data_IF_541237611114
#
_entry.id   IF_541237611114
#
_cell.length_a   1.000
_cell.length_b   1.000
_cell.length_c   1.000
_cell.angle_alpha   90.00
_cell.angle_beta   90.00
_cell.angle_gamma   90.00
#
_symmetry.space_group_name_H-M   'P 1'
#
loop_
_entity.id
_entity.type
_entity.pdbx_description
1 polymer ?
#
# COMPACT_ATOMS: atom_id res chain seq x y z
N UNK A 1 31.29 -71.94 -6.41
CA UNK A 1 30.74 -70.71 -6.15
C UNK A 1 30.24 -69.92 -7.51
N UNK A 2 31.01 -70.17 -8.53
CA UNK A 2 30.42 -69.42 -9.79
C UNK A 2 29.46 -69.93 -10.60
N UNK A 3 28.94 -71.26 -10.52
CA UNK A 3 27.44 -71.70 -11.06
C UNK A 3 26.20 -71.70 -10.10
N UNK A 4 26.62 -71.36 -9.04
CA UNK A 4 25.03 -70.33 -7.87
C UNK A 4 24.64 -69.33 -8.63
N UNK A 5 25.46 -68.28 -8.93
CA UNK A 5 25.18 -66.98 -9.81
C UNK A 5 24.77 -67.31 -11.31
N UNK A 6 24.98 -67.83 -11.86
CA UNK A 6 24.16 -68.03 -13.05
C UNK A 6 22.75 -68.43 -13.08
N UNK A 7 22.70 -69.39 -12.36
CA UNK A 7 21.08 -70.04 -11.81
C UNK A 7 20.49 -68.85 -11.55
N UNK A 8 20.62 -67.95 -10.35
CA UNK A 8 20.04 -66.93 -9.49
C UNK A 8 19.83 -65.85 -10.65
N UNK A 9 20.97 -65.67 -11.87
CA UNK A 9 20.55 -64.71 -12.80
C UNK A 9 19.19 -64.85 -13.71
N UNK A 10 19.42 -66.46 -13.72
CA UNK A 10 18.28 -66.78 -14.33
C UNK A 10 16.82 -66.64 -14.42
N UNK A 11 16.79 -66.75 -12.88
CA UNK A 11 15.73 -66.97 -12.47
C UNK A 11 14.97 -65.44 -12.07
N UNK A 12 16.36 -64.15 -12.28
CA UNK A 12 15.70 -62.92 -11.97
C UNK A 12 15.25 -62.32 -13.63
N UNK A 13 15.53 -63.33 -14.58
CA UNK A 13 15.10 -62.61 -15.87
C UNK A 13 13.64 -63.44 -15.95
N UNK A 14 13.46 -64.47 -15.75
CA UNK A 14 12.42 -64.99 -16.38
C UNK A 14 11.09 -64.76 -15.01
N UNK A 15 11.66 -64.39 -14.39
CA UNK A 15 10.58 -63.31 -13.06
C UNK A 15 10.41 -61.36 -13.68
N UNK A 16 11.03 -61.26 -14.68
CA UNK A 16 10.46 -59.97 -15.41
C UNK A 16 10.12 -60.19 -16.80
N UNK A 17 9.82 -61.75 -16.95
CA UNK A 17 9.20 -61.48 -18.23
C UNK A 17 7.49 -61.61 -18.15
N UNK A 18 7.00 -61.94 -16.82
CA UNK A 18 5.56 -61.87 -16.40
C UNK A 18 5.18 -60.08 -17.10
N UNK A 19 5.25 -60.36 -18.24
CA UNK A 19 4.14 -59.37 -19.11
C UNK A 19 2.53 -60.18 -17.99
N UNK A 20 2.40 -58.33 -17.34
CA UNK A 20 0.74 -58.57 -16.95
C UNK A 20 0.31 -58.01 -18.03
N UNK A 21 -0.13 -58.55 -19.29
CA UNK A 21 -1.32 -58.00 -19.99
C UNK A 21 -2.63 -57.72 -19.14
N UNK A 22 -2.00 -56.23 -18.67
CA UNK A 22 -3.01 -55.46 -18.35
C UNK A 22 -4.22 -55.36 -19.11
N UNK A 23 -5.08 -56.44 -18.83
CA UNK A 23 -6.64 -56.45 -19.00
C UNK A 23 -7.68 -55.30 -18.85
N UNK A 24 -6.90 -54.65 -18.42
CA UNK A 24 -7.55 -52.61 -17.87
C UNK A 24 -7.83 -52.13 -18.76
N UNK A 25 -6.95 -52.11 -20.30
CA UNK A 25 -7.22 -51.64 -21.15
C UNK A 25 -8.82 -52.70 -22.30
N UNK A 26 -9.90 -52.55 -21.32
CA UNK A 26 -10.74 -52.64 -21.88
C UNK A 26 -10.77 -51.98 -22.77
N UNK A 27 -10.87 -51.73 -24.18
CA UNK A 27 -11.45 -50.68 -25.40
C UNK A 27 -12.60 -49.73 -24.71
N UNK A 28 -12.25 -48.65 -24.02
CA UNK A 28 -13.45 -48.30 -23.98
C UNK A 28 -14.55 -48.24 -25.12
N UNK A 29 -15.83 -48.73 -24.55
CA UNK A 29 -16.91 -48.60 -25.84
C UNK A 29 -17.09 -47.78 -26.65
N UNK A 30 -17.29 -47.04 -27.61
CA UNK A 30 -17.25 -46.33 -28.73
C UNK A 30 -18.30 -45.30 -28.08
N UNK A 31 -19.28 -45.64 -27.35
CA UNK A 31 -20.23 -44.86 -26.39
C UNK A 31 -19.88 -44.48 -25.07
N UNK A 32 -18.46 -44.35 -24.42
CA UNK A 32 -17.88 -43.82 -23.79
C UNK A 32 -17.14 -43.09 -23.80
N UNK A 33 -16.95 -42.17 -24.98
CA UNK A 33 -16.38 -41.74 -25.83
C UNK A 33 -16.29 -40.12 -26.06
N UNK A 34 -17.84 -39.52 -25.17
CA UNK A 34 -18.05 -38.35 -24.79
C UNK A 34 -16.89 -37.27 -23.85
N UNK A 35 -16.37 -36.96 -24.40
CA UNK A 35 -15.47 -36.22 -23.42
C UNK A 35 -16.34 -34.93 -23.01
N UNK A 36 -16.35 -35.04 -21.55
CA UNK A 36 -16.65 -33.57 -20.84
C UNK A 36 -15.99 -32.51 -20.81
N UNK A 37 -15.89 -31.62 -22.27
CA UNK A 37 -15.26 -30.47 -22.11
C UNK A 37 -16.02 -29.39 -20.91
N UNK A 38 -15.24 -28.62 -20.66
CA UNK A 38 -15.58 -27.04 -20.06
C UNK A 38 -14.85 -26.29 -20.42
N UNK A 39 -15.80 -24.76 -20.52
CA UNK A 39 -14.63 -24.19 -21.19
C UNK A 39 -13.85 -23.55 -20.24
N UNK A 40 -12.86 -22.81 -20.42
CA UNK A 40 -11.83 -22.12 -19.08
C UNK A 40 -12.65 -21.00 -18.91
N UNK A 41 -12.77 -20.83 -17.57
CA UNK A 41 -12.77 -19.48 -16.92
C UNK A 41 -11.46 -18.69 -16.55
N UNK A 42 -12.53 -17.13 -17.03
CA UNK A 42 -10.96 -16.30 -16.72
C UNK A 42 -10.76 -16.03 -15.39
N UNK A 43 -9.34 -15.45 -15.01
CA UNK A 43 -9.30 -14.90 -13.29
C UNK A 43 -10.18 -14.07 -12.83
N UNK A 44 -10.79 -13.58 -11.94
CA UNK A 44 -11.86 -13.15 -11.64
C UNK A 44 -11.01 -12.08 -10.20
N UNK A 45 -11.52 -11.33 -9.81
CA UNK A 45 -11.57 -10.53 -8.32
C UNK A 45 -13.22 -10.18 -7.85
N UNK A 46 -13.57 -10.13 -6.39
CA UNK A 46 -14.79 -9.71 -6.03
C UNK A 46 -13.80 -8.91 -4.83
N UNK A 47 -14.92 -8.25 -4.42
CA UNK A 47 -14.87 -7.63 -3.16
C UNK A 47 -15.61 -8.34 -1.85
N UNK A 48 -15.35 -8.56 -0.75
CA UNK A 48 -15.99 -9.06 0.25
C UNK A 48 -16.94 -8.47 0.58
N UNK A 49 -17.94 -9.62 1.12
CA UNK A 49 -19.06 -9.31 1.77
C UNK A 49 -19.96 -8.57 0.71
N UNK A 50 -19.90 -7.96 -0.52
CA UNK A 50 -20.48 -7.41 -1.51
C UNK A 50 -20.73 -7.81 -2.93
N UNK A 51 -19.84 -8.96 -3.12
CA UNK A 51 -20.07 -9.30 -4.69
C UNK A 51 -20.71 -10.66 -4.42
N UNK A 52 -21.60 -11.17 -5.54
CA UNK A 52 -22.13 -12.12 -5.92
C UNK A 52 -21.79 -12.50 -6.79
N UNK A 53 -20.83 -13.90 -6.78
CA UNK A 53 -20.04 -14.34 -7.98
C UNK A 53 -21.25 -15.30 -8.46
N UNK A 54 -21.16 -14.94 -9.77
CA UNK A 54 -22.49 -15.49 -10.67
C UNK A 54 -21.38 -16.37 -11.56
N UNK A 55 -21.59 -17.33 -11.63
CA UNK A 55 -21.37 -18.45 -13.22
C UNK A 55 -22.11 -19.42 -13.76
N UNK A 56 -21.57 -19.68 -14.66
CA UNK A 56 -22.42 -20.65 -15.44
C UNK A 56 -21.80 -21.16 -16.60
N UNK A 57 -20.77 -22.55 -16.07
CA UNK A 57 -19.94 -23.33 -17.44
C UNK A 57 -20.78 -23.64 -18.54
N UNK A 58 -19.81 -23.37 -19.42
CA UNK A 58 -20.39 -24.00 -21.13
C UNK A 58 -19.46 -25.14 -21.03
N UNK A 59 -20.22 -26.41 -20.88
CA UNK A 59 -19.76 -27.85 -20.93
C UNK A 59 -20.47 -28.14 -22.41
N UNK A 60 -19.53 -29.39 -22.58
CA UNK A 60 -20.06 -30.17 -24.19
C UNK A 60 -20.05 -31.52 -24.02
N UNK A 61 -20.33 -32.75 -24.78
CA UNK A 61 -20.07 -33.96 -24.31
C UNK A 61 -21.55 -34.30 -23.74
N UNK A 62 -22.10 -34.15 -23.07
CA UNK A 62 -23.45 -34.39 -22.54
C UNK A 62 -24.26 -33.36 -22.39
N UNK A 63 -26.01 -33.81 -22.08
CA UNK A 63 -27.00 -33.08 -21.86
C UNK A 63 -26.94 -33.00 -20.47
N UNK A 64 -27.14 -31.62 -19.87
CA UNK A 64 -27.52 -30.50 -18.82
C UNK A 64 -28.07 -32.14 -17.83
N UNK A 65 -28.82 -32.88 -17.97
CA UNK A 65 -29.57 -33.73 -17.34
C UNK A 65 -28.61 -34.86 -16.96
N UNK A 66 -27.91 -35.15 -18.07
CA UNK A 66 -27.13 -36.69 -17.42
C UNK A 66 -26.02 -35.78 -16.45
N UNK A 67 -25.77 -34.36 -16.42
CA UNK A 67 -24.44 -34.00 -15.56
C UNK A 67 -24.99 -33.65 -14.11
N UNK A 68 -23.81 -33.91 -13.14
CA UNK A 68 -23.86 -33.23 -11.89
C UNK A 68 -22.73 -31.99 -11.80
N UNK A 69 -23.30 -31.41 -10.81
CA UNK A 69 -22.23 -30.12 -10.94
C UNK A 69 -21.77 -30.28 -9.13
N UNK A 70 -20.83 -29.78 -9.07
CA UNK A 70 -20.09 -29.42 -8.37
C UNK A 70 -18.97 -28.12 -8.25
N UNK A 71 -19.36 -27.17 -6.84
CA UNK A 71 -18.17 -25.78 -7.01
C UNK A 71 -17.57 -25.66 -5.86
N UNK A 72 -16.17 -26.08 -5.69
CA UNK A 72 -15.80 -25.62 -4.11
C UNK A 72 -14.72 -24.42 -4.83
N UNK A 73 -13.81 -24.12 -3.32
CA UNK A 73 -12.95 -23.72 -2.89
C UNK A 73 -12.17 -23.79 -1.92
N UNK A 74 -10.72 -23.62 -2.75
CA UNK A 74 -9.68 -23.47 -1.67
C UNK A 74 -8.27 -22.66 -1.37
N UNK A 75 -7.46 -22.60 -0.58
CA UNK A 75 -6.46 -21.62 -0.83
C UNK A 75 -7.17 -20.17 -0.02
N UNK A 76 -6.53 -18.97 0.37
CA UNK A 76 -6.69 -18.05 1.07
C UNK A 76 -6.78 -18.50 2.49
N UNK A 77 -7.96 -18.36 3.06
CA UNK A 77 -8.14 -18.96 4.32
C UNK A 77 -8.29 -20.33 4.33
N UNK A 78 -8.33 -21.33 3.80
CA UNK A 78 -8.71 -22.69 3.42
C UNK A 78 -7.26 -22.60 3.25
N UNK A 79 -6.11 -22.25 3.18
CA UNK A 79 -4.25 -23.02 2.88
C UNK A 79 -3.86 -24.25 3.96
N UNK A 80 -4.86 -24.62 4.99
CA UNK A 80 -4.63 -25.52 5.65
C UNK A 80 -4.43 -26.68 5.26
N UNK A 81 -3.67 -27.24 5.47
CA UNK A 81 -3.17 -28.93 4.82
C UNK A 81 -3.92 -30.01 5.39
N UNK A 82 -4.98 -30.82 5.34
CA UNK A 82 -5.27 -32.11 5.85
C UNK A 82 -4.38 -33.15 5.19
N UNK A 83 -4.59 -34.29 5.65
CA UNK A 83 -3.93 -35.41 5.64
C UNK A 83 -4.63 -36.01 4.03
N UNK A 84 -5.68 -35.42 3.61
CA UNK A 84 -6.10 -35.66 2.45
C UNK A 84 -5.87 -34.94 1.42
N UNK A 85 -4.61 -33.80 1.27
CA UNK A 85 -4.46 -32.54 0.65
C UNK A 85 -4.88 -31.02 1.31
N UNK A 86 -5.32 -30.54 0.08
CA UNK A 86 -6.29 -28.73 0.95
C UNK A 86 -7.10 -29.15 1.56
N UNK A 87 -7.50 -28.26 2.19
CA UNK A 87 -8.94 -27.97 2.83
C UNK A 87 -9.26 -27.36 1.76
N UNK A 88 -10.77 -28.39 1.19
CA UNK A 88 -11.59 -27.59 0.28
C UNK A 88 -13.26 -27.37 0.67
N UNK A 89 -14.12 -26.18 0.45
CA UNK A 89 -14.99 -25.84 0.77
C UNK A 89 -15.83 -25.96 0.00
N UNK A 90 -17.17 -26.61 -0.37
CA UNK A 90 -17.78 -26.83 -1.10
C UNK A 90 -18.75 -25.58 -1.07
N UNK A 91 -19.40 -24.64 -2.42
CA UNK A 91 -19.91 -23.21 -2.41
C UNK A 91 -21.31 -23.36 -3.55
N UNK A 92 -21.20 -24.46 -4.08
CA UNK A 92 -22.47 -25.00 -4.92
C UNK A 92 -22.59 -26.13 -5.67
N UNK A 93 -23.45 -26.55 -5.74
CA UNK A 93 -23.47 -27.85 -6.63
C UNK A 93 -24.76 -27.47 -7.88
N UNK A 94 -25.36 -26.56 -8.21
CA UNK A 94 -26.10 -26.74 -9.69
C UNK A 94 -25.38 -25.78 -10.58
N UNK A 95 -25.66 -26.03 -11.53
CA UNK A 95 -24.88 -25.69 -12.91
C UNK A 95 -24.48 -24.09 -12.86
N UNK A 96 -25.48 -22.97 -11.88
CA UNK A 96 -25.18 -22.06 -11.97
C UNK A 96 -24.78 -21.53 -10.59
N UNK A 97 -23.63 -21.47 -10.40
CA UNK A 97 -23.21 -21.05 -9.44
C UNK A 97 -23.84 -19.52 -9.14
N UNK A 98 -24.18 -18.97 -7.74
CA UNK A 98 -24.59 -18.04 -7.42
C UNK A 98 -23.92 -17.96 -5.64
N UNK A 99 -22.83 -17.39 -5.46
CA UNK A 99 -22.54 -17.40 -4.39
C UNK A 99 -21.75 -15.89 -3.86
N UNK A 100 -22.18 -15.73 -2.31
CA UNK A 100 -22.01 -14.39 -1.84
C UNK A 100 -21.09 -14.45 -1.41
N UNK A 101 -19.65 -13.68 -1.70
CA UNK A 101 -18.17 -13.82 -1.58
C UNK A 101 -17.98 -13.40 0.02
N UNK A 102 -18.17 -13.46 0.84
CA UNK A 102 -18.24 -13.63 2.39
C UNK A 102 -17.04 -14.44 2.86
N UNK A 103 -15.48 -14.31 2.39
CA UNK A 103 -14.64 -14.78 2.29
C UNK A 103 -13.53 -13.95 2.74
N UNK A 104 -12.15 -13.86 3.72
CA UNK A 104 -11.24 -13.24 3.87
C UNK A 104 -10.63 -12.41 2.52
N UNK A 105 -9.88 -11.29 3.12
CA UNK A 105 -9.32 -10.96 1.84
C UNK A 105 -7.89 -12.19 1.35
N UNK A 106 -8.05 -12.26 -0.08
CA UNK A 106 -6.97 -13.15 -0.34
C UNK A 106 -7.26 -14.20 -1.47
N UNK A 107 -6.30 -14.54 -1.85
CA UNK A 107 -6.52 -14.96 -3.80
C UNK A 107 -6.92 -16.84 -3.26
N UNK A 108 -7.86 -17.23 -3.95
CA UNK A 108 -8.43 -18.41 -3.88
C UNK A 108 -8.44 -19.05 -5.09
N UNK A 109 -8.54 -20.60 -5.40
CA UNK A 109 -8.70 -21.53 -6.11
C UNK A 109 -10.41 -21.76 -5.92
N UNK A 110 -11.01 -21.88 -7.30
CA UNK A 110 -12.94 -21.68 -7.46
C UNK A 110 -12.69 -22.78 -8.54
N UNK A 111 -13.11 -23.88 -8.35
CA UNK A 111 -13.14 -25.31 -8.96
C UNK A 111 -14.48 -25.82 -9.26
N UNK A 112 -14.81 -25.29 -10.73
CA UNK A 112 -15.94 -26.42 -11.29
C UNK A 112 -15.54 -27.89 -11.42
N UNK A 113 -16.19 -28.81 -10.62
CA UNK A 113 -16.10 -30.10 -10.92
C UNK A 113 -17.71 -30.83 -11.89
N UNK A 114 -17.40 -30.95 -12.79
CA UNK A 114 -18.84 -31.63 -13.99
C UNK A 114 -18.19 -33.14 -13.69
N UNK A 115 -19.55 -33.79 -13.40
CA UNK A 115 -19.74 -35.38 -13.61
C UNK A 115 -20.71 -36.11 -14.38
N UNK A 116 -20.46 -36.94 -15.34
CA UNK A 116 -21.59 -37.70 -15.70
C UNK A 116 -22.13 -38.48 -14.71
N UNK A 117 -23.42 -38.68 -14.54
CA UNK A 117 -23.90 -39.12 -13.56
C UNK A 117 -24.41 -41.06 -13.95
N UNK A 118 -24.42 -40.97 -14.94
CA UNK A 118 -24.13 -42.77 -15.06
C UNK A 118 -22.91 -43.43 -14.96
N UNK A 119 -21.71 -42.70 -15.30
CA UNK A 119 -20.54 -43.35 -15.84
C UNK A 119 -19.45 -43.14 -14.50
N UNK A 120 -19.87 -41.98 -14.17
CA UNK A 120 -19.26 -41.40 -12.93
C UNK A 120 -17.94 -40.47 -13.27
N UNK A 121 -17.29 -40.65 -14.69
CA UNK A 121 -16.69 -39.63 -15.12
C UNK A 121 -16.87 -38.49 -14.98
N UNK A 122 -15.54 -37.91 -14.34
CA UNK A 122 -15.43 -36.23 -14.36
C UNK A 122 -14.48 -35.53 -15.24
N UNK A 123 -14.63 -33.77 -15.22
CA UNK A 123 -13.82 -33.41 -15.59
C UNK A 123 -13.81 -32.05 -14.57
N UNK A 124 -12.40 -31.46 -14.76
CA UNK A 124 -12.34 -30.16 -13.78
C UNK A 124 -11.71 -29.09 -14.88
N UNK A 125 -12.48 -27.70 -14.07
CA UNK A 125 -11.62 -26.22 -14.68
C UNK A 125 -11.78 -25.62 -13.19
N UNK A 126 -10.30 -24.72 -13.12
CA UNK A 126 -10.34 -23.79 -12.31
C UNK A 126 -9.83 -22.69 -12.44
N UNK A 127 -9.96 -21.18 -11.79
CA UNK A 127 -9.45 -20.34 -12.17
C UNK A 127 -8.91 -19.30 -10.61
N UNK A 128 -8.36 -18.38 -11.12
CA UNK A 128 -8.04 -17.57 -9.59
C UNK A 128 -9.46 -16.47 -9.08
N UNK A 129 -9.76 -16.46 -7.65
CA UNK A 129 -10.56 -15.76 -7.20
C UNK A 129 -9.44 -14.69 -6.28
N UNK A 130 -9.54 -13.49 -6.67
CA UNK A 130 -8.86 -12.29 -5.92
C UNK A 130 -9.80 -11.96 -4.98
N UNK A 131 -10.02 -12.34 -3.62
CA UNK A 131 -10.57 -11.53 -3.00
C UNK A 131 -10.32 -10.18 -2.58
N UNK A 132 -10.96 -8.91 -2.32
CA UNK A 132 -10.46 -7.53 -1.97
C UNK A 132 -11.11 -7.07 -1.25
N UNK A 133 -10.79 -6.43 -0.57
CA UNK A 133 -11.84 -5.20 0.11
C UNK A 133 -12.60 -3.41 -0.08
N UNK A 134 -13.62 -3.17 0.17
CA UNK A 134 -14.06 -2.12 -0.84
C UNK A 134 -12.90 -0.80 -0.66
N UNK A 135 -12.03 -0.97 0.14
CA UNK A 135 -11.17 0.56 0.76
C UNK A 135 -9.90 -0.08 0.33
N UNK A 136 -9.15 -0.90 -0.21
CA UNK A 136 -8.10 -1.63 -0.74
C UNK A 136 -7.20 -1.27 -1.69
N UNK A 137 -8.04 -0.88 -2.77
CA UNK A 137 -7.46 -1.02 -4.29
C UNK A 137 -7.88 1.18 -4.59
N UNK A 138 -7.70 2.09 -4.40
CA UNK A 138 -8.26 3.34 -4.67
C UNK A 138 -7.15 4.19 -3.76
N UNK A 139 -7.77 5.19 -3.63
CA UNK A 139 -7.43 6.54 -2.82
C UNK A 139 -8.04 6.92 -2.16
N UNK A 140 -7.38 7.01 -0.69
CA UNK A 140 -8.24 7.93 0.58
C UNK A 140 -8.01 9.42 0.34
N UNK A 141 -8.96 10.28 0.28
CA UNK A 141 -8.96 11.57 0.28
C UNK A 141 -9.50 12.59 2.02
N UNK A 142 -8.34 12.40 2.38
CA UNK A 142 -8.74 13.10 3.76
C UNK A 142 -9.53 14.81 3.42
N UNK A 143 -10.74 14.93 4.39
CA UNK A 143 -11.45 16.14 4.22
C UNK A 143 -11.47 16.87 5.84
N UNK A 144 -12.14 17.61 5.96
CA UNK A 144 -13.29 18.51 6.63
C UNK A 144 -14.79 18.36 6.61
N UNK A 145 -15.50 17.94 7.75
CA UNK A 145 -16.57 17.61 7.49
C UNK A 145 -17.21 18.98 7.54
N UNK A 146 -18.45 19.55 7.45
CA UNK A 146 -19.37 20.82 7.30
C UNK A 146 -19.49 21.29 9.17
N UNK A 147 -19.13 20.28 9.70
CA UNK A 147 -18.79 20.43 11.49
C UNK A 147 -17.68 20.43 12.34
N UNK A 148 -16.96 20.52 10.81
CA UNK A 148 -15.29 20.99 11.69
C UNK A 148 -15.09 19.24 11.61
N UNK A 149 -14.91 17.97 11.64
CA UNK A 149 -14.34 16.98 12.30
C UNK A 149 -13.84 16.15 10.90
N UNK A 150 -12.87 15.46 11.10
CA UNK A 150 -12.04 14.72 10.54
C UNK A 150 -13.09 13.23 9.30
N UNK A 151 -13.07 13.48 8.37
CA UNK A 151 -13.29 12.40 7.60
C UNK A 151 -12.40 12.04 6.45
N UNK A 152 -12.50 10.98 5.29
CA UNK A 152 -12.25 10.66 4.51
C UNK A 152 -13.25 9.90 3.43
N UNK A 153 -12.96 10.35 2.18
CA UNK A 153 -13.59 10.08 0.91
C UNK A 153 -12.51 8.87 0.56
N UNK A 154 -13.13 7.51 -0.35
CA UNK A 154 -12.35 6.84 -0.82
C UNK A 154 -12.37 6.63 -2.30
N UNK A 155 -12.12 7.29 -3.58
CA UNK A 155 -11.98 6.57 -4.65
C UNK A 155 -11.44 5.25 -4.99
N UNK A 156 -12.50 4.45 -5.36
CA UNK A 156 -12.30 3.48 -5.85
C UNK A 156 -11.54 3.38 -7.17
N UNK A 157 -10.38 2.98 -7.61
CA UNK A 157 -10.07 3.26 -8.85
C UNK A 157 -10.07 2.43 -9.95
N UNK A 158 -10.86 1.11 -9.40
CA UNK A 158 -11.50 -0.13 -10.01
C UNK A 158 -12.21 -0.01 -10.73
N UNK A 159 -13.67 0.53 -9.92
CA UNK A 159 -15.05 0.85 -9.95
C UNK A 159 -15.38 2.32 -10.35
N UNK A 160 -14.14 3.55 -10.41
CA UNK A 160 -14.44 4.60 -10.47
C UNK A 160 -15.54 5.06 -10.14
N UNK A 161 -15.30 5.10 -8.62
CA UNK A 161 -16.36 5.32 -7.58
C UNK A 161 -16.34 5.86 -6.96
N UNK A 162 -16.76 6.99 -5.80
CA UNK A 162 -16.31 7.72 -4.80
C UNK A 162 -17.03 7.20 -3.46
N UNK A 163 -16.64 6.63 -2.65
CA UNK A 163 -17.27 6.33 -1.42
C UNK A 163 -17.13 7.35 -0.28
N UNK A 164 -18.21 7.92 0.09
CA UNK A 164 -18.05 8.96 1.17
C UNK A 164 -18.00 9.01 2.26
N UNK A 165 -17.34 10.09 3.17
CA UNK A 165 -17.32 9.51 4.56
C UNK A 165 -17.31 8.05 5.37
N UNK A 166 -15.87 7.72 4.93
CA UNK A 166 -15.94 6.62 4.69
C UNK A 166 -15.26 6.04 6.16
N UNK A 167 -15.17 6.94 7.24
CA UNK A 167 -14.90 7.20 9.12
C UNK A 167 -16.11 7.07 9.52
N UNK A 168 -17.11 7.92 9.35
CA UNK A 168 -18.06 8.06 9.71
C UNK A 168 -19.25 7.05 9.50
N UNK A 169 -19.24 6.61 8.05
CA UNK A 169 -19.83 5.02 7.61
C UNK A 169 -20.02 4.16 8.09
N UNK A 170 -18.25 3.96 9.07
CA UNK A 170 -18.04 2.52 9.97
C UNK A 170 -18.18 3.06 11.01
N UNK A 171 -17.82 3.58 12.20
CA UNK A 171 -17.50 3.90 12.90
C UNK A 171 -18.68 4.80 13.73
N UNK A 172 -20.17 5.34 12.82
CA UNK A 172 -21.31 6.35 13.22
C UNK A 172 -20.85 7.53 13.41
N UNK A 173 -19.34 8.00 13.56
CA UNK A 173 -18.76 9.54 13.77
C UNK A 173 -18.08 9.89 13.52
N UNK A 174 -17.97 11.34 12.48
CA UNK A 174 -16.56 11.44 11.74
C UNK A 174 -15.31 11.43 12.80
N UNK A 175 -14.08 11.42 12.67
CA UNK A 175 -12.94 11.48 14.51
C UNK A 175 -13.22 13.12 14.60
N UNK A 176 -13.30 13.58 15.75
CA UNK A 176 -13.00 14.87 16.24
C UNK A 176 -11.71 15.56 15.55
N UNK A 177 -12.24 16.75 15.40
CA UNK A 177 -11.32 17.84 15.14
C UNK A 177 -10.70 18.16 13.53
N UNK A 178 -10.44 18.97 13.45
CA UNK A 178 -10.36 19.75 11.97
C UNK A 178 -8.90 18.18 11.57
N UNK A 179 -9.18 18.35 10.16
CA UNK A 179 -7.57 17.05 9.51
C UNK A 179 -6.60 17.90 9.93
N UNK A 180 -5.80 16.75 10.41
CA UNK A 180 -3.96 17.39 10.23
C UNK A 180 -3.40 16.71 8.68
N UNK A 181 -3.44 15.22 8.83
CA UNK A 181 -2.20 14.38 8.54
C UNK A 181 -3.10 13.22 7.90
N UNK A 182 -2.61 12.43 7.11
CA UNK A 182 -2.91 10.76 7.37
C UNK A 182 -1.76 10.35 6.39
N UNK A 183 -1.42 9.29 6.78
CA UNK A 183 -0.33 8.51 5.56
C UNK A 183 -0.76 6.61 6.14
N UNK A 184 -0.15 6.22 5.09
CA UNK A 184 -0.27 4.55 4.80
C UNK A 184 0.26 4.51 5.99
N UNK A 185 0.03 2.63 6.01
CA UNK A 185 0.67 2.08 7.36
C UNK A 185 0.93 0.71 7.05
N UNK A 186 2.12 -0.04 6.23
CA UNK A 186 1.92 -0.90 5.75
C UNK A 186 2.52 -1.86 6.74
N UNK A 187 2.21 -3.14 7.21
CA UNK A 187 2.06 -4.28 8.15
C UNK A 187 2.31 -3.97 9.87
N UNK A 188 1.56 -3.18 9.68
CA UNK A 188 1.02 -2.97 11.26
C UNK A 188 0.24 -4.57 11.82
N UNK A 189 1.06 -4.57 12.81
CA UNK A 189 1.04 -6.13 13.59
C UNK A 189 -0.25 -5.21 14.45
N UNK A 190 -1.25 -6.03 14.81
CA UNK A 190 -2.05 -5.86 16.01
C UNK A 190 -2.78 -7.71 16.64
N UNK A 191 -3.31 -7.32 17.32
CA UNK A 191 -4.35 -8.47 17.92
C UNK A 191 -5.99 -8.46 17.31
N UNK A 192 -5.86 -9.21 16.88
CA UNK A 192 -7.24 -9.76 16.14
C UNK A 192 -8.30 -9.96 17.37
N UNK A 193 -9.45 -8.93 17.46
CA UNK A 193 -10.12 -9.05 18.34
C UNK A 193 -11.36 -10.45 18.01
N UNK A 194 -11.05 -11.44 17.12
CA UNK A 194 -12.09 -12.32 17.03
C UNK A 194 -11.35 -13.27 17.52
N UNK A 195 -9.87 -13.72 16.66
CA UNK A 195 -9.36 -14.94 17.29
C UNK A 195 -8.52 -14.63 18.50
N UNK A 196 -7.83 -13.22 19.16
CA UNK A 196 -6.67 -13.11 20.13
C UNK A 196 -5.37 -13.79 19.48
N UNK A 197 -5.14 -13.66 18.09
CA UNK A 197 -3.67 -14.07 17.93
C UNK A 197 -3.30 -12.83 16.93
N UNK A 198 -1.79 -12.35 17.38
CA UNK A 198 -1.00 -11.23 16.62
C UNK A 198 -1.21 -11.55 14.65
N UNK A 199 -1.52 -10.48 14.04
CA UNK A 199 -1.81 -10.19 12.83
C UNK A 199 -1.26 -9.46 12.02
N UNK A 200 -1.57 -9.15 11.23
CA UNK A 200 -0.45 -7.70 10.02
C UNK A 200 -2.00 -7.28 9.47
N UNK A 201 -2.04 -5.81 9.44
CA UNK A 201 -3.11 -5.09 8.76
C UNK A 201 -2.06 -4.39 7.94
N UNK A 202 -2.67 -4.06 7.13
CA UNK A 202 -2.36 -1.88 6.35
C UNK A 202 -3.32 -1.28 6.90
N UNK A 203 -3.12 -0.32 7.44
CA UNK A 203 -4.06 0.58 7.76
C UNK A 203 -3.76 1.78 7.25
N UNK A 204 -4.82 3.10 7.35
CA UNK A 204 -4.46 4.52 7.29
C UNK A 204 -4.26 5.31 8.67
N UNK A 205 -3.58 5.86 8.89
CA UNK A 205 -3.06 6.83 10.04
C UNK A 205 -3.59 8.08 10.21
N UNK A 206 -4.70 8.62 10.46
CA UNK A 206 -5.23 10.11 10.37
C UNK A 206 -5.12 10.67 11.83
N UNK A 207 -4.89 11.64 11.81
CA UNK A 207 -4.57 12.58 12.93
C UNK A 207 -5.39 13.94 12.74
N UNK A 208 -5.69 14.46 14.05
CA UNK A 208 -6.68 15.39 13.53
C UNK A 208 -6.34 16.47 14.73
N UNK A 209 -6.89 17.85 14.97
CA UNK A 209 -6.90 19.07 15.68
C UNK A 209 -7.26 18.02 17.20
N UNK A 210 -6.72 18.85 18.65
CA UNK A 210 -6.90 18.58 19.58
C UNK A 210 -5.96 16.97 19.87
N UNK A 211 -4.93 16.88 19.12
CA UNK A 211 -4.09 15.83 19.14
C UNK A 211 -4.73 14.34 19.20
N UNK A 212 -5.97 14.26 18.48
CA UNK A 212 -6.27 12.64 17.99
C UNK A 212 -6.08 12.36 16.97
N UNK A 213 -6.00 10.40 16.99
CA UNK A 213 -5.45 9.69 15.90
C UNK A 213 -5.89 8.59 16.17
N UNK A 214 -6.28 8.18 14.59
CA UNK A 214 -6.69 6.68 14.77
C UNK A 214 -5.94 6.11 13.35
N UNK A 215 -5.49 4.89 13.40
CA UNK A 215 -5.75 3.87 12.51
C UNK A 215 -6.26 2.57 12.10
N UNK A 216 -7.15 2.96 11.18
CA UNK A 216 -8.41 2.46 10.80
C UNK A 216 -7.39 1.47 9.47
N UNK A 217 -8.05 0.13 9.16
CA UNK A 217 -8.38 -0.89 8.48
C UNK A 217 -8.45 -0.49 7.75
N UNK A 218 -7.47 -0.82 6.28
CA UNK A 218 -7.86 -0.77 5.35
C UNK A 218 -8.97 -1.77 4.10
N UNK A 219 -9.30 -2.86 5.40
CA UNK A 219 -9.88 -3.98 4.91
C UNK A 219 -11.47 -3.74 5.15
N UNK A 220 -11.71 -2.89 6.35
CA UNK A 220 -13.02 -2.61 6.77
C UNK A 220 -13.44 -1.04 7.62
N UNK A 221 -12.17 -0.56 7.25
CA UNK A 221 -12.23 0.87 7.99
C UNK A 221 -12.35 0.62 9.61
N UNK A 222 -12.47 -0.51 10.14
CA UNK A 222 -12.28 -0.92 11.66
C UNK A 222 -11.25 0.02 12.11
N UNK A 223 -11.10 0.41 13.63
CA UNK A 223 -10.20 1.51 14.17
C UNK A 223 -9.30 -0.03 14.80
N UNK A 224 -8.06 -0.18 14.47
CA UNK A 224 -7.05 -1.09 14.95
C UNK A 224 -6.26 -0.04 16.21
N UNK A 225 -5.66 0.93 15.89
CA UNK A 225 -5.65 1.81 17.14
C UNK A 225 -6.02 3.27 17.18
N UNK A 226 -6.16 3.64 18.61
CA UNK A 226 -6.29 4.94 18.92
C UNK A 226 -5.06 5.55 19.55
N UNK A 227 -5.23 6.54 20.09
CA UNK A 227 -4.70 7.12 21.22
C UNK A 227 -4.48 6.90 22.49
N UNK A 228 -5.89 5.98 22.57
CA UNK A 228 -5.77 5.13 24.20
C UNK A 228 -4.99 3.76 24.00
N UNK A 229 -5.13 3.17 23.09
CA UNK A 229 -4.79 1.88 22.59
C UNK A 229 -3.29 1.83 22.15
N UNK A 230 -2.63 2.79 21.38
CA UNK A 230 -1.12 2.88 20.55
C UNK A 230 -0.02 2.61 21.71
N UNK A 231 -0.02 2.65 22.46
CA UNK A 231 0.93 2.74 23.80
C UNK A 231 0.49 1.80 24.86
N UNK A 232 2.09 1.50 25.11
CA UNK A 232 1.48 0.29 26.31
C UNK A 232 1.19 1.29 27.98
N UNK A 233 1.11 2.66 27.74
CA UNK A 233 0.97 3.43 28.63
C UNK A 233 -0.10 4.53 28.11
N UNK A 234 -0.98 5.13 29.34
CA UNK A 234 -1.18 6.27 28.49
C UNK A 234 0.03 7.48 27.79
N UNK A 235 -0.80 8.17 26.77
CA UNK A 235 -0.14 8.98 25.67
C UNK A 235 -0.28 10.39 26.57
N UNK A 236 0.79 10.82 26.51
CA UNK A 236 1.21 12.05 27.63
C UNK A 236 -0.07 13.53 26.50
N UNK A 237 -1.16 13.70 27.22
CA UNK A 237 -1.76 14.67 26.99
C UNK A 237 -1.64 16.14 25.78
N UNK A 238 -0.19 16.57 26.56
CA UNK A 238 0.47 17.16 25.47
C UNK A 238 0.89 17.01 24.14
N UNK A 239 1.18 15.82 24.12
CA UNK A 239 1.49 15.03 22.80
C UNK A 239 1.15 15.35 21.86
N UNK A 240 1.15 15.32 20.34
CA UNK A 240 0.97 16.04 19.45
C UNK A 240 1.77 14.42 18.24
N UNK A 241 1.13 13.67 18.08
CA UNK A 241 1.49 12.69 17.25
C UNK A 241 1.44 13.72 15.71
N UNK A 242 2.62 13.42 14.96
CA UNK A 242 2.43 14.05 13.30
C UNK A 242 2.36 13.23 12.24
N UNK A 243 3.03 12.19 11.96
CA UNK A 243 3.12 11.10 11.12
C UNK A 243 3.86 9.57 11.82
N UNK A 244 2.89 8.40 11.01
CA UNK A 244 3.58 7.30 10.75
C UNK A 244 3.75 6.78 9.81
N UNK A 245 4.98 6.60 9.54
CA UNK A 245 6.13 6.03 8.28
C UNK A 245 6.69 4.79 8.59
N UNK A 246 5.90 4.08 7.71
CA UNK A 246 6.59 2.50 7.78
C UNK A 246 7.53 2.31 7.38
N UNK A 247 8.90 1.59 7.59
CA UNK A 247 10.17 1.83 7.38
C UNK A 247 10.54 0.33 7.15
N UNK A 248 11.90 -0.04 6.71
CA UNK A 248 11.98 -1.48 6.79
C UNK A 248 12.33 -2.37 8.10
N UNK A 249 12.40 -0.98 9.29
CA UNK A 249 12.41 -1.83 10.50
C UNK A 249 11.45 -1.92 11.44
N UNK A 250 10.07 -1.63 10.68
CA UNK A 250 8.96 -1.79 11.37
C UNK A 250 8.44 -0.03 11.05
N UNK A 251 7.16 0.03 11.98
CA UNK A 251 6.40 1.37 11.98
C UNK A 251 6.92 2.49 13.18
N UNK A 252 7.14 3.67 12.34
CA UNK A 252 7.91 4.77 13.19
C UNK A 252 6.85 5.91 13.59
N UNK A 253 6.61 5.90 14.87
CA UNK A 253 5.27 7.31 15.59
C UNK A 253 6.40 8.28 15.58
N UNK A 254 6.04 9.91 14.56
CA UNK A 254 6.76 10.69 14.71
C UNK A 254 5.85 11.93 15.67
N UNK A 255 6.04 12.45 16.65
CA UNK A 255 5.50 13.70 17.07
C UNK A 255 5.99 14.59 17.64
N UNK A 256 5.57 15.65 18.46
CA UNK A 256 6.52 16.58 19.06
C UNK A 256 7.19 16.22 20.30
N UNK A 257 6.90 15.23 20.87
CA UNK A 257 8.01 14.87 21.81
C UNK A 257 9.21 13.59 21.12
N UNK A 258 9.01 13.48 19.98
CA UNK A 258 10.18 12.63 19.33
C UNK A 258 9.69 11.63 18.73
N UNK A 259 10.27 10.07 18.70
CA UNK A 259 10.09 9.06 17.66
C UNK A 259 10.17 8.02 18.22
N UNK A 260 8.64 7.36 18.13
CA UNK A 260 8.87 6.27 18.66
C UNK A 260 8.71 4.96 17.72
N UNK A 261 9.85 4.02 18.08
CA UNK A 261 9.87 2.84 17.58
C UNK A 261 8.77 1.77 17.42
N UNK A 262 8.00 1.10 16.69
CA UNK A 262 7.17 0.05 16.76
C UNK A 262 7.68 -1.41 17.59
N UNK A 263 6.76 -1.22 18.77
CA UNK A 263 7.09 -3.00 19.57
C UNK A 263 6.37 -3.95 18.51
N UNK A 264 7.07 -5.17 17.94
CA UNK A 264 6.81 -6.09 17.58
C UNK A 264 5.80 -7.54 18.13
N UNK A 265 5.94 -6.66 19.33
CA UNK A 265 5.43 -7.59 20.65
C UNK A 265 4.11 -7.46 21.05
N UNK A 266 3.11 -6.53 19.35
CA UNK A 266 1.74 -6.86 19.62
C UNK A 266 0.94 -5.46 18.78
N UNK A 267 2.23 -4.52 18.67
CA UNK A 267 1.88 -3.45 17.54
C UNK A 267 1.87 -1.82 18.33
N UNK A 268 1.97 -2.10 19.48
CA UNK A 268 1.93 -1.13 20.83
C UNK A 268 3.72 -0.65 20.76
N UNK A 269 3.59 0.77 20.72
CA UNK A 269 4.64 1.70 20.73
C UNK A 269 4.76 1.51 22.04
N UNK A 270 6.15 1.26 23.23
CA UNK A 270 6.98 1.84 24.04
C UNK A 270 6.84 2.96 24.22
N UNK A 271 6.36 3.26 25.46
CA UNK A 271 6.37 4.63 26.25
C UNK A 271 7.27 5.53 26.33
N UNK A 272 8.56 4.93 26.02
CA UNK A 272 9.71 5.78 25.96
C UNK A 272 10.18 6.01 24.49
N UNK A 273 10.51 7.27 24.32
CA UNK A 273 11.13 7.92 23.26
C UNK A 273 12.82 7.20 22.48
N UNK A 274 12.99 6.77 21.62
CA UNK A 274 14.27 7.26 20.95
C UNK A 274 14.95 8.78 21.35
N UNK A 275 15.94 8.89 21.27
CA UNK A 275 16.55 10.07 21.63
C UNK A 275 16.07 10.92 20.78
N UNK A 276 15.62 12.19 20.93
CA UNK A 276 15.58 13.46 20.22
C UNK A 276 14.25 13.89 20.64
N UNK A 277 13.97 14.89 19.90
CA UNK A 277 12.53 15.96 19.95
C UNK A 277 12.38 16.20 18.46
N UNK A 278 11.10 16.15 18.17
CA UNK A 278 10.67 16.54 16.64
C UNK A 278 10.01 17.85 17.35
N UNK A 279 10.58 19.17 16.65
CA UNK A 279 9.98 20.44 16.19
C UNK A 279 8.91 21.05 14.81
N UNK A 280 8.25 20.83 14.27
CA UNK A 280 7.47 20.97 13.49
C UNK A 280 6.51 22.30 13.65
N UNK A 281 7.09 23.24 12.31
CA UNK A 281 6.26 24.25 12.60
C UNK A 281 4.26 24.38 12.47
N UNK A 282 3.72 24.73 13.31
CA UNK A 282 2.48 24.49 13.21
C UNK A 282 1.20 24.72 11.74
N UNK A 283 0.68 23.74 11.29
CA UNK A 283 0.14 24.32 10.20
C UNK A 283 0.39 23.59 8.71
N UNK A 284 1.47 22.91 9.07
CA UNK A 284 2.11 22.45 7.92
C UNK A 284 2.22 20.74 8.09
N UNK A 285 1.46 19.80 6.69
CA UNK A 285 1.27 18.55 6.94
C UNK A 285 2.96 17.77 7.53
N UNK A 286 2.97 16.86 8.36
CA UNK A 286 4.24 16.61 9.04
C UNK A 286 4.99 15.21 7.93
N UNK A 287 4.10 14.61 7.20
CA UNK A 287 4.75 13.78 6.27
C UNK A 287 5.34 14.18 5.30
N UNK A 288 5.35 15.35 4.77
CA UNK A 288 5.88 15.86 3.92
C UNK A 288 7.51 16.46 4.20
N UNK A 289 7.62 16.23 5.35
CA UNK A 289 8.79 16.31 6.21
C UNK A 289 10.08 15.51 6.92
N UNK A 290 9.51 13.97 6.37
CA UNK A 290 9.89 13.13 6.43
C UNK A 290 10.10 11.77 5.34
N UNK A 291 11.41 11.97 5.35
CA UNK A 291 11.50 11.17 3.58
C UNK A 291 12.68 10.07 3.94
N UNK A 292 12.47 8.70 2.97
CA UNK A 292 13.54 8.18 3.34
C UNK A 292 14.87 8.14 3.24
N UNK A 293 15.63 7.99 4.02
CA UNK A 293 17.31 7.96 3.95
C UNK A 293 18.24 7.21 3.22
N UNK A 294 17.86 5.91 3.81
CA UNK A 294 18.24 4.73 3.27
C UNK A 294 17.03 3.54 2.99
N UNK A 295 17.55 2.42 3.07
CA UNK A 295 16.71 1.42 2.94
C UNK A 295 16.32 0.91 4.46
N UNK A 296 16.68 1.51 5.35
CA UNK A 296 16.45 0.95 6.98
C UNK A 296 15.39 2.69 7.73
N UNK A 297 16.81 3.21 7.66
CA UNK A 297 16.25 4.96 7.99
C UNK A 297 15.74 6.04 7.14
N UNK A 298 15.28 6.65 8.12
CA UNK A 298 14.01 7.82 7.81
C UNK A 298 14.88 9.47 8.10
N UNK A 299 15.08 10.08 6.83
CA UNK A 299 15.35 11.63 7.27
C UNK A 299 14.71 12.15 7.52
N UNK A 300 14.56 13.38 8.60
CA UNK A 300 13.34 14.46 8.91
C UNK A 300 14.18 15.69 9.50
N UNK A 301 13.63 17.07 9.56
CA UNK A 301 13.41 17.99 10.37
C UNK A 301 13.14 17.94 11.50
N UNK A 302 14.42 18.52 12.54
CA UNK A 302 13.84 18.35 13.98
C UNK A 302 13.98 20.07 13.73
N UNK A 303 12.92 20.43 14.25
CA UNK A 303 12.81 21.57 14.75
C UNK A 303 13.33 22.47 16.36
N UNK A 304 13.96 21.07 17.50
CA UNK A 304 14.51 21.41 18.31
C UNK A 304 15.70 21.70 18.13
N UNK A 305 16.31 20.77 17.44
CA UNK A 305 18.16 20.82 17.21
C UNK A 305 17.93 21.89 16.16
N UNK A 306 17.08 22.41 14.83
CA UNK A 306 17.23 22.51 13.39
C UNK A 306 18.45 22.67 13.00
N UNK A 307 18.19 21.54 12.72
CA UNK A 307 19.26 20.00 11.80
C UNK A 307 18.25 19.02 10.87
N UNK A 308 18.94 19.01 9.94
CA UNK A 308 18.59 18.07 8.94
C UNK A 308 18.82 16.45 9.75
N UNK A 309 17.78 15.54 10.82
CA UNK A 309 18.39 14.64 11.15
C UNK A 309 17.95 13.07 10.24
N UNK A 310 18.29 12.35 10.86
CA UNK A 310 18.19 10.56 10.51
C UNK A 310 18.52 9.79 11.80
N UNK A 311 17.05 8.85 11.56
CA UNK A 311 16.98 7.83 12.47
C UNK A 311 18.09 6.53 11.98
N UNK A 312 19.05 6.61 13.26
CA UNK A 312 19.87 5.22 13.09
C UNK A 312 20.06 4.48 14.26
N UNK A 313 18.93 3.68 14.16
CA UNK A 313 18.35 2.13 14.94
C UNK A 313 17.81 2.74 15.99
N UNK A 314 18.25 2.88 17.42
CA UNK A 314 17.22 3.41 18.21
C UNK A 314 17.66 5.02 18.70
N UNK A 315 18.62 5.57 17.64
CA UNK A 315 19.25 6.48 17.79
C UNK A 315 19.09 7.40 17.27
N UNK A 316 19.26 9.14 17.04
CA UNK A 316 18.76 9.99 16.15
C UNK A 316 20.38 10.82 15.70
N UNK A 317 20.65 10.86 14.45
CA UNK A 317 21.86 11.43 13.97
C UNK A 317 22.20 12.50 13.45
N UNK A 318 22.74 14.04 13.41
CA UNK A 318 22.36 14.68 12.50
C UNK A 318 23.18 14.40 11.28
N UNK A 319 22.28 15.01 9.77
CA UNK A 319 22.89 14.83 8.60
C UNK A 319 23.96 15.72 8.01
N UNK A 320 25.04 15.57 8.16
CA UNK A 320 25.95 16.32 7.74
C UNK A 320 26.82 16.69 6.26
N UNK A 321 27.07 17.73 6.39
CA UNK A 321 27.88 17.92 4.91
C UNK A 321 28.41 17.01 4.45
N UNK A 322 29.03 16.57 3.25
CA UNK A 322 30.06 15.58 2.80
C UNK A 322 31.04 16.39 2.98
N UNK A 323 31.59 15.30 3.06
CA UNK A 323 33.76 15.58 3.85
C UNK A 323 34.02 16.43 2.23
N UNK A 324 34.66 17.33 2.02
CA UNK A 324 34.85 18.82 1.64
C UNK A 324 33.91 19.11 0.50
N UNK A 325 32.70 19.49 1.06
CA UNK A 325 31.40 20.58 0.76
C UNK A 325 32.17 21.89 1.12
N UNK A 326 32.68 22.61 0.18
CA UNK A 326 32.89 23.96 -0.66
C UNK A 326 31.63 24.73 -0.82
N UNK A 327 30.35 24.26 -1.34
CA UNK A 327 29.20 25.02 -1.22
C UNK A 327 28.47 26.12 -0.20
N UNK A 328 27.49 26.79 -0.53
CA UNK A 328 26.24 27.50 0.14
C UNK A 328 26.08 26.40 1.03
N UNK A 329 26.18 27.27 2.10
CA UNK A 329 25.90 26.38 3.53
C UNK A 329 24.40 27.18 4.15
N UNK A 330 23.88 26.38 4.48
CA UNK A 330 22.19 26.94 5.08
C UNK A 330 22.63 27.42 6.36
N UNK A 331 21.67 28.80 6.90
CA UNK A 331 21.68 29.49 8.31
C UNK A 331 20.75 28.21 8.76
N UNK A 332 20.94 27.50 9.57
CA UNK A 332 20.00 26.71 10.05
C UNK A 332 19.24 27.23 10.89
N UNK A 333 19.89 28.28 11.73
CA UNK A 333 19.18 28.93 12.86
C UNK A 333 17.80 29.98 12.37
N UNK A 334 18.35 30.19 11.27
CA UNK A 334 17.46 30.75 10.68
C UNK A 334 16.06 30.26 9.72
N UNK A 335 16.42 28.97 9.51
CA UNK A 335 15.88 27.99 8.24
C UNK A 335 14.03 27.43 8.78
N UNK A 336 13.31 27.67 8.13
CA UNK A 336 12.19 26.97 8.44
C UNK A 336 11.53 26.35 7.12
N UNK A 337 11.38 25.01 7.37
CA UNK A 337 10.85 23.74 6.09
C UNK A 337 9.88 24.50 5.42
N UNK A 338 9.73 24.00 4.52
CA UNK A 338 8.93 24.55 3.79
C UNK A 338 7.98 22.76 2.64
N UNK A 339 8.96 22.33 1.90
CA UNK A 339 8.41 21.11 1.31
C UNK A 339 9.87 20.09 1.66
N UNK A 340 9.64 18.84 0.94
CA UNK A 340 10.35 18.13 1.08
C UNK A 340 9.77 16.67 0.14
N UNK A 341 10.78 16.20 -0.70
CA UNK A 341 10.43 15.03 -1.79
C UNK A 341 11.60 13.88 -1.94
N UNK A 342 11.27 13.03 -2.51
CA UNK A 342 12.27 12.08 -3.12
C UNK A 342 12.45 12.02 -4.14
N UNK A 343 13.38 12.05 -5.20
CA UNK A 343 13.37 11.40 -6.93
C UNK A 343 14.42 10.29 -6.65
N UNK A 344 13.18 9.31 -7.23
CA UNK A 344 14.32 7.84 -8.14
C UNK A 344 14.67 8.30 -9.18
N UNK A 345 15.63 8.10 -10.08
CA UNK A 345 16.40 8.02 -11.31
C UNK A 345 17.31 6.95 -11.26
N UNK A 346 16.84 6.07 -12.35
CA UNK A 346 17.56 5.21 -12.61
C UNK A 346 19.24 4.87 -11.80
N UNK A 347 18.85 4.51 -10.49
CA UNK A 347 19.85 3.85 -9.57
C UNK A 347 20.79 5.00 -9.05
N UNK A 348 20.05 6.46 -9.33
CA UNK A 348 20.77 7.36 -8.06
C UNK A 348 19.00 8.44 -7.41
N UNK A 349 18.99 7.89 -6.04
CA UNK A 349 17.92 8.27 -4.87
C UNK A 349 18.57 9.75 -4.62
N UNK A 350 17.46 10.55 -4.78
CA UNK A 350 17.45 12.17 -4.44
C UNK A 350 16.56 12.00 -3.64
N UNK A 351 17.00 12.97 -2.23
CA UNK A 351 16.49 13.20 -1.57
C UNK A 351 16.56 15.10 -1.16
N UNK A 352 15.63 16.32 -1.20
CA UNK A 352 15.61 16.91 -1.07
C UNK A 352 14.17 17.92 -0.17
N UNK A 353 14.63 18.61 0.42
CA UNK A 353 14.25 19.60 1.14
C UNK A 353 14.16 20.82 1.40
N UNK A 354 13.68 21.50 1.10
CA UNK A 354 13.23 23.39 0.63
C UNK A 354 13.14 24.18 1.95
N UNK A 355 13.66 25.48 2.21
CA UNK A 355 13.64 25.76 3.50
C UNK A 355 13.63 27.12 3.22
N UNK A 356 12.69 28.75 3.63
CA UNK A 356 12.90 29.46 3.97
C UNK A 356 13.95 30.07 5.19
N UNK A 357 15.04 30.55 4.18
CA UNK A 357 16.13 31.32 5.31
C UNK A 357 15.72 32.88 5.82
N UNK A 358 15.19 33.26 7.05
CA UNK A 358 15.03 34.67 7.24
C UNK A 358 16.08 35.51 6.87
N UNK A 359 15.83 36.34 6.15
CA UNK A 359 16.41 37.54 5.18
C UNK A 359 17.50 36.99 4.32
N UNK A 360 17.46 35.97 3.73
CA UNK A 360 18.56 35.27 2.55
C UNK A 360 17.68 34.98 1.61
N UNK A 361 16.16 34.32 1.70
CA UNK A 361 15.40 33.75 0.55
C UNK A 361 15.10 31.78 0.80
N UNK A 362 14.95 31.55 -0.34
CA UNK A 362 14.60 30.16 -0.26
C UNK A 362 15.66 29.47 -0.80
N UNK A 363 16.29 28.27 0.27
CA UNK A 363 17.20 27.26 -0.48
C UNK A 363 16.84 25.62 -0.22
N UNK A 364 17.03 24.74 -1.78
CA UNK A 364 17.27 23.73 -1.73
C UNK A 364 18.20 22.96 -1.41
N UNK A 365 18.17 22.16 -0.11
CA UNK A 365 18.88 21.08 0.54
C UNK A 365 19.11 19.67 -0.36
N UNK A 366 19.94 19.04 -0.69
CA UNK A 366 19.84 18.29 -2.00
C UNK A 366 20.70 16.79 -0.85
N UNK A 367 20.36 16.21 -0.18
CA UNK A 367 20.74 14.73 -0.01
C UNK A 367 21.45 13.88 -0.80
N UNK A 368 22.39 12.95 -0.76
CA UNK A 368 22.37 11.55 -1.13
C UNK A 368 22.10 10.44 0.08
N UNK A 369 21.47 9.75 -0.09
CA UNK A 369 21.10 8.50 0.78
C UNK A 369 22.41 7.71 1.28
N UNK A 370 22.08 7.75 2.90
CA UNK A 370 23.20 7.54 3.21
C UNK A 370 24.68 8.47 3.53
N UNK A 371 24.40 9.94 2.40
CA UNK A 371 25.94 9.74 1.75
C UNK A 371 25.86 11.43 2.86
N UNK A 372 25.05 12.12 3.46
CA UNK A 372 24.60 13.50 3.87
C UNK A 372 24.09 14.28 3.07
N UNK A 373 24.84 15.85 3.35
CA UNK A 373 24.32 17.00 2.19
C UNK A 373 25.56 17.13 1.17
N UNK A 374 24.45 17.14 0.00
CA UNK A 374 25.34 16.53 -1.09
C UNK A 374 25.40 18.39 -2.20
N UNK A 375 24.57 18.57 -2.01
CA UNK A 375 24.32 20.20 -2.89
C UNK A 375 23.53 20.85 -1.98
N UNK A 376 23.84 22.27 -2.15
CA UNK A 376 22.75 23.37 -1.32
C UNK A 376 23.01 24.00 -2.11
N UNK A 377 21.68 24.90 -2.74
CA UNK A 377 21.29 25.45 -4.30
C UNK A 377 20.41 26.95 -3.53
N UNK A 378 20.75 27.87 -3.71
CA UNK A 378 20.33 29.36 -3.27
C UNK A 378 19.37 29.38 -4.30
N UNK A 379 18.13 29.72 -4.14
CA UNK A 379 16.73 29.68 -5.22
C UNK A 379 17.13 31.12 -5.82
N UNK A 380 17.30 31.73 -6.79
CA UNK A 380 16.92 33.05 -7.48
C UNK A 380 15.94 33.96 -6.59
N UNK A 381 15.69 34.88 -6.50
CA UNK A 381 13.99 35.41 -5.94
C UNK A 381 13.22 35.71 -7.26
N UNK A 382 13.79 35.99 -8.65
CA UNK A 382 12.81 36.22 -9.53
C UNK A 382 12.50 34.94 -9.79
N UNK A 383 12.95 33.23 -9.36
CA UNK A 383 11.87 32.29 -9.25
C UNK A 383 10.69 32.35 -8.89
N UNK A 384 10.20 31.36 -9.85
CA UNK A 384 8.39 30.98 -9.25
C UNK A 384 8.35 29.59 -7.69
N UNK A 385 9.13 29.31 -8.44
CA UNK A 385 10.09 28.08 -7.05
C UNK A 385 10.08 29.15 -5.74
N UNK A 386 10.90 29.76 -6.26
CA UNK A 386 11.10 30.97 -4.53
C UNK A 386 9.94 31.70 -3.77
N UNK A 387 8.73 31.38 -4.70
CA UNK A 387 7.46 32.11 -4.04
C UNK A 387 6.60 31.03 -3.91
N UNK A 388 6.80 30.18 -4.14
CA UNK A 388 5.68 29.08 -4.43
C UNK A 388 5.30 28.55 -3.80
N UNK A 389 3.91 28.61 -2.64
CA UNK A 389 3.43 27.51 -1.61
C UNK A 389 2.56 26.16 -1.48
N UNK A 390 2.38 25.88 -2.62
CA UNK A 390 2.04 24.53 -3.41
C UNK A 390 3.23 24.15 -3.87
N UNK A 391 3.76 22.53 -3.43
CA UNK A 391 4.64 22.25 -4.14
C UNK A 391 4.76 20.54 -3.65
N UNK A 392 5.36 20.03 -4.48
CA UNK A 392 5.75 18.79 -4.81
C UNK A 392 7.09 18.50 -5.76
N UNK A 393 7.08 17.36 -4.92
CA UNK A 393 8.08 16.50 -6.11
C UNK A 393 8.09 15.57 -7.48
N UNK A 394 8.91 14.76 -7.77
CA UNK A 394 8.74 13.86 -8.84
C UNK A 394 9.13 12.68 -8.81
N UNK A 395 8.53 11.34 -8.25
CA UNK A 395 9.70 10.33 -7.64
C UNK A 395 9.94 9.55 -8.53
N UNK A 396 9.78 10.04 -10.00
CA UNK A 396 10.38 8.97 -10.90
C UNK A 396 11.03 8.84 -12.13
N UNK A 397 10.76 10.31 -12.91
CA UNK A 397 11.15 10.33 -14.41
C UNK A 397 11.92 11.20 -14.26
N UNK A 398 11.75 12.45 -13.17
CA UNK A 398 13.19 13.51 -12.96
C UNK A 398 13.73 14.17 -11.79
N UNK A 399 14.38 14.75 -12.15
CA UNK A 399 14.94 15.18 -10.59
C UNK A 399 14.44 16.79 -10.90
N UNK A 400 12.76 17.19 -10.35
CA UNK A 400 12.02 18.54 -10.70
C UNK A 400 11.56 18.52 -9.12
N UNK A 401 11.34 19.21 -8.96
CA UNK A 401 11.06 20.45 -8.30
C UNK A 401 9.53 20.82 -8.76
N UNK A 402 8.34 20.78 -8.53
CA UNK A 402 7.40 21.51 -8.99
C UNK A 402 6.57 22.67 -8.05
N UNK A 403 6.17 23.84 -8.55
CA UNK A 403 6.08 24.84 -7.87
C UNK A 403 4.31 25.77 -8.58
N UNK A 404 3.16 26.28 -7.55
CA UNK A 404 2.31 27.02 -7.62
C UNK A 404 2.55 28.46 -7.29
N UNK A 405 2.42 29.39 -8.52
CA UNK A 405 2.54 30.79 -8.21
C UNK A 405 1.77 31.72 -9.23
N UNK A 406 1.37 32.23 -8.82
CA UNK A 406 -0.04 33.24 -9.56
C UNK A 406 -0.89 31.97 -9.70
N UNK A 407 -1.34 30.67 -9.33
CA UNK A 407 -2.27 29.99 -9.83
C UNK A 407 -1.46 29.10 -11.38
N UNK A 408 -0.16 29.48 -11.07
CA UNK A 408 0.23 28.53 -13.01
C UNK A 408 1.36 27.40 -11.59
N UNK A 409 1.29 26.57 -12.70
CA UNK A 409 2.49 25.31 -12.30
C UNK A 409 3.90 25.47 -13.12
N UNK A 410 4.99 25.95 -12.54
CA UNK A 410 6.20 25.96 -12.81
C UNK A 410 7.00 24.46 -12.44
N UNK A 411 8.03 24.32 -13.01
CA UNK A 411 9.04 23.08 -12.83
C UNK A 411 10.51 23.75 -12.82
N UNK A 412 11.16 23.40 -11.67
CA UNK A 412 12.43 23.64 -11.16
C UNK A 412 13.22 22.29 -11.26
N UNK A 413 14.36 22.41 -12.29
CA UNK A 413 15.18 21.15 -12.77
C UNK A 413 16.40 21.33 -11.37
N UNK A 414 16.57 20.26 -10.46
CA UNK A 414 17.17 20.24 -9.66
C UNK A 414 19.16 19.83 -10.56
N UNK A 415 19.14 19.23 -11.39
CA UNK A 415 19.93 19.07 -12.41
C UNK A 415 20.70 20.24 -13.63
N UNK A 416 19.59 20.74 -14.19
CA UNK A 416 20.23 22.16 -14.81
C UNK A 416 20.15 23.36 -13.70
N UNK A 417 19.45 23.05 -12.68
CA UNK A 417 19.64 24.53 -12.02
C UNK A 417 18.72 25.23 -12.57
N UNK A 418 17.85 25.26 -13.17
CA UNK A 418 16.62 25.93 -14.41
C UNK A 418 15.56 25.66 -14.09
N UNK A 419 14.53 26.85 -14.24
CA UNK A 419 13.01 26.62 -14.43
C UNK A 419 12.40 26.93 -15.21
N UNK A 420 11.39 26.14 -15.58
CA UNK A 420 10.66 26.13 -17.09
C UNK A 420 10.52 27.45 -17.10
N UNK A 421 9.23 27.93 -17.58
CA UNK A 421 8.07 28.81 -18.62
C UNK A 421 6.88 27.90 -17.80
N UNK A 422 5.69 28.32 -17.81
CA UNK A 422 4.36 28.39 -17.03
C UNK A 422 4.26 26.78 -17.71
N UNK A 423 3.95 25.60 -17.20
CA UNK A 423 3.82 24.37 -17.95
C UNK A 423 2.02 24.72 -17.77
N UNK A 424 1.54 25.05 -19.18
CA UNK A 424 -0.40 24.32 -19.53
C UNK A 424 -0.85 23.26 -19.25
N UNK A 425 -1.83 23.22 -17.90
CA UNK A 425 -2.06 22.06 -17.74
C UNK A 425 -3.17 21.73 -18.65
N UNK A 426 -3.65 20.81 -19.15
CA UNK A 426 -4.87 20.54 -20.21
C UNK A 426 -6.02 20.12 -19.21
N UNK A 427 -7.09 20.25 -19.30
CA UNK A 427 -8.07 19.84 -18.75
C UNK A 427 -8.30 20.17 -16.89
N UNK A 428 -7.37 20.97 -16.74
CA UNK A 428 -8.03 21.09 -15.49
C UNK A 428 -9.42 21.91 -15.28
N UNK A 429 -10.22 21.96 -14.48
CA UNK A 429 -11.58 22.52 -13.89
C UNK A 429 -11.22 24.43 -13.58
N UNK A 430 -11.83 24.77 -13.74
CA UNK A 430 -11.41 26.38 -13.11
C UNK A 430 -11.45 26.23 -11.34
N UNK A 431 -10.50 26.81 -10.95
CA UNK A 431 -10.25 27.45 -9.66
C UNK A 431 -8.87 27.70 -9.42
N UNK A 432 -8.50 27.42 -7.97
CA UNK A 432 -7.83 27.75 -7.35
C UNK A 432 -6.54 26.56 -7.18
N UNK A 433 -5.61 26.30 -7.53
CA UNK A 433 -4.82 25.29 -7.40
C UNK A 433 -4.07 24.80 -5.55
N UNK A 434 -4.73 24.70 -4.78
CA UNK A 434 -4.48 24.34 -3.24
C UNK A 434 -3.86 23.41 -2.62
N UNK A 435 -3.72 22.14 -3.67
CA UNK A 435 -2.98 20.80 -3.27
C UNK A 435 -2.52 20.18 -4.24
N UNK A 436 -0.86 19.82 -3.96
CA UNK A 436 -0.09 19.02 -4.89
C UNK A 436 0.15 18.17 -4.24
N UNK A 437 0.74 16.85 -4.77
CA UNK A 437 1.36 15.96 -4.64
C UNK A 437 2.11 14.99 -5.20
N UNK A 438 3.07 14.31 -5.13
CA UNK A 438 3.46 13.22 -5.94
C UNK A 438 2.92 12.00 -5.94
N UNK A 439 2.59 11.03 -6.74
CA UNK A 439 1.87 9.85 -6.29
C UNK A 439 2.42 8.96 -7.53
N UNK A 440 3.61 8.08 -6.51
CA UNK A 440 4.20 7.10 -7.15
C UNK A 440 2.97 5.80 -7.30
N UNK A 441 2.65 5.17 -8.38
CA UNK A 441 1.86 4.00 -8.02
C UNK A 441 2.50 3.09 -9.51
N UNK A 442 3.20 2.06 -8.20
CA UNK A 442 4.17 0.82 -9.10
C UNK A 442 5.55 1.33 -9.95
N UNK A 443 6.41 0.66 -10.62
CA UNK A 443 7.42 1.20 -10.79
C UNK A 443 7.88 1.51 -12.34
N UNK A 444 6.07 2.58 -12.86
CA UNK A 444 5.90 2.42 -14.58
C UNK A 444 4.90 4.00 -14.46
N UNK A 445 4.40 4.34 -13.39
CA UNK A 445 3.21 5.74 -13.49
C UNK A 445 4.08 6.97 -12.36
N UNK A 446 4.15 7.94 -12.71
CA UNK A 446 4.58 8.85 -12.24
C UNK A 446 3.48 10.43 -12.38
N UNK A 447 2.79 10.63 -11.36
CA UNK A 447 1.39 11.56 -11.71
C UNK A 447 1.97 12.64 -10.58
N UNK A 448 1.46 13.16 -10.48
CA UNK A 448 1.26 14.62 -10.10
C UNK A 448 -0.36 14.54 -9.85
N UNK A 449 -0.80 14.57 -8.41
CA UNK A 449 -2.06 14.55 -8.23
C UNK A 449 -2.23 16.37 -7.79
N UNK A 450 -3.36 17.53 -8.61
CA UNK A 450 -3.15 18.79 -8.50
C UNK A 450 -4.81 18.90 -7.74
N UNK A 451 -4.71 19.42 -6.13
CA UNK A 451 -5.88 19.83 -6.09
C UNK A 451 -6.88 21.24 -6.32
N UNK A 452 -7.86 21.18 -6.38
CA UNK A 452 -8.57 22.73 -7.44
C UNK A 452 -9.83 22.87 -6.73
N UNK A 453 -9.25 24.30 -6.40
CA UNK A 453 -10.59 25.02 -5.28
C UNK A 453 -11.37 25.72 -6.18
N UNK A 454 -13.06 25.21 -5.88
CA UNK A 454 -13.84 26.71 -6.94
C UNK A 454 -15.14 26.48 -6.04
N UNK A 455 -15.11 28.03 -5.06
CA UNK A 455 -15.61 28.11 -3.61
C UNK A 455 -15.82 27.06 -3.09
N UNK A 456 -16.41 26.22 -2.81
CA UNK A 456 -16.81 25.26 -1.53
C UNK A 456 -16.42 23.56 -1.98
N UNK A 457 -16.43 23.70 -3.61
CA UNK A 457 -15.85 22.99 -4.01
C UNK A 457 -14.65 22.12 -4.46
N UNK A 458 -14.10 21.35 -4.15
CA UNK A 458 -13.05 20.59 -4.12
C UNK A 458 -12.36 20.02 -5.14
N UNK A 459 -11.56 19.59 -6.44
CA UNK A 459 -11.04 18.61 -7.32
C UNK A 459 -10.02 18.18 -7.29
N UNK A 460 -10.76 16.59 -7.48
CA UNK A 460 -8.49 16.28 -7.56
C UNK A 460 -8.36 15.59 -9.28
N UNK A 461 -7.74 16.19 -9.58
CA UNK A 461 -7.01 15.85 -10.91
C UNK A 461 -5.87 15.32 -11.22
N UNK A 462 -5.34 14.32 -11.80
CA UNK A 462 -3.84 13.48 -12.04
C UNK A 462 -3.53 13.53 -13.63
#
# INVERSE_FOLDING_TARGET
>A
MKKIYIGLFWACILGITGCYEDDSTMATPESMVNEITIEEFADTSAVAYSTVLELTPKVTGYSDTELEYRWYIYGGEFSDRTEDGYRTVQIGAEKKLSYPVELKIGTYTVVCEVTNKETGYFNLTEFSLKVTSAFSEGFYILKETTDGNTDMDFYNDRQKTVIPDVIASVQGEAQSGKPCNMCPVYNKIYIDPATAKSTYATGVFVTSGQNEFSIYSTIDMSTLFDRSSLLFSEMDGEEVPYAMVSAMGGNMLFSNKGVRLDDLGGGRFASEYSTGKLGYPAGKGTSSFIQAYDGQNLSFWSGETRRLMYTSGSDMEEIKYKDGYEGVKVDWEQAAPVASGWNHRAGKNTIWYLFDVAGEGRYVVVLQPGGGIDQVIRLDASLHLAKADVIAGNALTSTSIYGVDDNRLYRYSLTEGTETSAIPVEGLPAGTITYMADLFYGSSFDYIVIGIQNGDEYTLSM
#
